data_IF_876426272553
#
_entry.id   IF_876426272553
#
_cell.length_a   1.000
_cell.length_b   1.000
_cell.length_c   1.000
_cell.angle_alpha   90.00
_cell.angle_beta   90.00
_cell.angle_gamma   90.00
#
_symmetry.space_group_name_H-M   'P 1'
#
loop_
_entity.id
_entity.type
_entity.pdbx_description
1 polymer ?
#
# COMPACT_ATOMS: atom_id res chain seq x y z
N UNK A 1 -40.90 -27.62 10.89
CA UNK A 1 -39.85 -26.52 10.51
C UNK A 1 -40.30 -24.56 10.52
N UNK A 2 -39.57 -24.56 11.39
CA UNK A 2 -40.03 -22.89 11.43
C UNK A 2 -39.39 -22.56 10.09
N UNK A 3 -40.87 -21.22 9.82
CA UNK A 3 -40.04 -20.66 8.41
C UNK A 3 -38.93 -19.39 8.93
N UNK A 4 -38.18 -19.60 8.13
CA UNK A 4 -36.75 -18.71 8.34
C UNK A 4 -36.66 -18.12 6.92
N UNK A 5 -36.12 -16.27 7.27
CA UNK A 5 -35.76 -15.78 6.00
C UNK A 5 -33.81 -15.29 6.16
N UNK A 6 -33.15 -15.82 4.82
CA UNK A 6 -31.52 -15.44 5.21
C UNK A 6 -31.73 -14.74 4.09
N UNK A 7 -30.72 -13.58 4.65
CA UNK A 7 -30.45 -11.96 3.81
C UNK A 7 -28.84 -11.99 4.36
N UNK A 8 -28.59 -11.78 2.51
CA UNK A 8 -26.97 -11.14 2.89
C UNK A 8 -27.03 -9.72 3.07
N UNK A 9 -26.24 -8.97 3.92
CA UNK A 9 -26.20 -7.52 4.09
C UNK A 9 -24.99 -7.58 3.46
N UNK A 10 -24.64 -6.03 3.39
CA UNK A 10 -23.72 -5.43 2.08
C UNK A 10 -23.35 -4.14 3.06
N UNK A 11 -22.34 -3.68 3.69
CA UNK A 11 -21.88 -2.79 4.13
C UNK A 11 -20.73 -2.09 3.40
N UNK A 12 -20.45 -0.39 3.72
CA UNK A 12 -19.47 0.36 3.12
C UNK A 12 -19.20 1.31 4.27
N UNK A 13 -17.90 1.57 4.55
CA UNK A 13 -17.53 2.49 4.96
C UNK A 13 -16.80 3.47 3.49
N UNK A 14 -16.75 4.68 3.86
CA UNK A 14 -16.23 5.44 2.41
C UNK A 14 -14.73 6.38 3.72
N UNK A 15 -13.73 6.31 3.68
CA UNK A 15 -12.51 6.98 4.54
C UNK A 15 -11.50 7.32 4.00
N UNK A 16 -10.92 8.43 4.74
CA UNK A 16 -9.89 9.49 4.20
C UNK A 16 -8.54 8.47 4.26
N UNK A 17 -8.31 8.58 3.45
CA UNK A 17 -6.57 8.11 4.12
C UNK A 17 -6.17 9.11 4.97
N UNK A 18 -5.47 9.08 5.71
CA UNK A 18 -4.62 9.66 7.24
C UNK A 18 -2.88 8.91 6.84
N UNK A 19 -2.73 8.12 6.41
CA UNK A 19 -1.18 7.63 6.29
C UNK A 19 -0.92 7.54 4.66
N UNK A 20 0.56 7.83 4.63
CA UNK A 20 1.32 7.92 3.51
C UNK A 20 2.01 6.98 3.60
N UNK A 21 2.80 6.19 2.70
CA UNK A 21 3.62 5.01 2.95
C UNK A 21 4.59 5.16 1.38
N UNK A 22 5.33 5.85 1.64
CA UNK A 22 6.70 5.80 0.22
C UNK A 22 7.04 4.66 0.56
N UNK A 23 7.54 3.76 -0.78
CA UNK A 23 8.64 2.89 -0.59
C UNK A 23 9.63 2.89 -1.40
N UNK A 24 10.69 2.55 -1.31
CA UNK A 24 12.28 2.68 -1.93
C UNK A 24 12.79 1.95 -2.34
N UNK A 25 13.46 1.84 -3.59
CA UNK A 25 14.51 0.73 -3.85
C UNK A 25 15.61 1.32 -4.32
N UNK A 26 16.64 1.32 -3.41
CA UNK A 26 17.93 1.47 -3.53
C UNK A 26 18.90 0.50 -3.72
N UNK A 27 19.47 0.39 -4.89
CA UNK A 27 20.59 -0.51 -5.40
C UNK A 27 21.74 0.07 -6.32
N UNK A 28 22.67 -0.62 -5.99
CA UNK A 28 23.95 -0.88 -6.51
C UNK A 28 24.39 -1.93 -7.20
N UNK A 29 25.39 -1.93 -8.11
CA UNK A 29 25.65 -2.85 -9.30
C UNK A 29 27.13 -2.93 -9.44
N UNK A 30 28.21 -3.96 -9.03
CA UNK A 30 29.46 -3.77 -9.17
C UNK A 30 29.91 -4.92 -9.57
N UNK A 31 30.86 -5.41 -10.51
CA UNK A 31 31.73 -7.37 -10.46
C UNK A 31 32.04 -7.19 -9.12
N UNK A 32 32.30 -6.46 -8.08
CA UNK A 32 32.60 -7.03 -6.68
C UNK A 32 31.85 -6.97 -5.78
N UNK A 33 31.50 -7.95 -5.14
CA UNK A 33 30.21 -7.77 -4.25
C UNK A 33 30.10 -6.79 -2.67
N UNK A 34 32.05 -6.75 -2.37
CA UNK A 34 31.97 -5.58 -1.24
C UNK A 34 31.43 -4.48 -2.31
N UNK A 35 31.95 -3.88 -3.08
CA UNK A 35 31.89 -2.95 -3.80
C UNK A 35 30.09 -2.08 -3.79
N UNK A 36 29.45 -3.38 -4.28
CA UNK A 36 28.46 -3.24 -4.56
C UNK A 36 27.63 -3.19 -3.07
N UNK A 37 28.00 -3.97 -2.44
CA UNK A 37 27.36 -3.80 -0.98
C UNK A 37 27.53 -2.50 -0.13
N UNK A 38 28.68 -2.06 -0.32
CA UNK A 38 29.09 -0.73 0.60
C UNK A 38 28.41 0.57 -0.53
N UNK A 39 28.54 0.34 -2.22
CA UNK A 39 27.63 1.74 -2.38
C UNK A 39 26.53 1.92 -2.15
N UNK A 40 25.54 0.54 -2.12
CA UNK A 40 24.59 0.69 -1.52
C UNK A 40 24.08 0.99 -0.14
N UNK A 41 24.99 0.51 0.73
CA UNK A 41 24.50 1.30 2.25
C UNK A 41 25.01 2.27 2.36
N UNK A 42 26.00 3.27 1.60
CA UNK A 42 26.19 4.51 1.11
C UNK A 42 24.63 5.40 0.52
N UNK A 43 24.58 4.57 -0.32
CA UNK A 43 23.28 5.62 -0.18
C UNK A 43 21.36 5.42 0.15
N UNK A 44 21.71 4.53 1.32
CA UNK A 44 21.00 4.45 2.24
C UNK A 44 21.31 5.06 3.31
N UNK A 45 22.49 5.49 3.99
CA UNK A 45 22.61 6.40 4.41
C UNK A 45 22.58 7.29 3.99
N UNK A 46 22.66 8.22 2.60
CA UNK A 46 22.12 9.52 2.45
C UNK A 46 20.83 9.93 1.94
N UNK A 47 20.07 8.53 1.79
CA UNK A 47 18.56 8.70 2.06
C UNK A 47 18.48 9.14 3.98
N UNK A 48 18.82 8.14 4.64
CA UNK A 48 18.68 8.61 6.21
C UNK A 48 19.02 10.03 6.86
N UNK A 49 20.27 10.32 6.21
CA UNK A 49 20.62 12.12 6.64
C UNK A 49 19.46 12.81 6.10
N UNK A 50 19.16 12.67 4.54
CA UNK A 50 18.25 13.49 3.78
C UNK A 50 17.06 13.88 4.30
N UNK A 51 16.35 12.90 5.22
CA UNK A 51 15.42 12.35 6.08
C UNK A 51 14.96 13.55 7.04
N UNK A 52 16.07 12.77 8.07
CA UNK A 52 15.86 13.65 9.11
C UNK A 52 16.32 15.02 9.33
N UNK A 53 16.84 15.58 8.56
CA UNK A 53 17.45 16.76 7.90
C UNK A 53 16.64 17.62 7.75
N UNK A 54 15.17 16.95 6.80
CA UNK A 54 13.97 17.05 6.56
C UNK A 54 13.07 17.46 7.60
N UNK A 55 13.24 16.90 8.81
CA UNK A 55 12.49 16.50 10.19
C UNK A 55 11.83 15.37 10.29
N UNK A 56 12.44 14.48 9.55
CA UNK A 56 11.48 13.15 9.87
C UNK A 56 12.49 12.87 10.87
N UNK A 57 11.34 11.68 11.56
CA UNK A 57 12.20 10.57 12.61
C UNK A 57 13.01 10.05 12.22
N UNK A 58 14.61 9.81 12.88
CA UNK A 58 15.80 8.85 12.01
C UNK A 58 15.28 7.74 12.02
N UNK A 59 14.27 7.13 13.18
CA UNK A 59 13.53 5.15 13.21
C UNK A 59 12.35 5.51 12.00
N UNK A 60 11.86 6.59 11.04
CA UNK A 60 11.00 6.61 10.30
C UNK A 60 11.43 6.14 9.12
N UNK A 61 12.42 5.95 8.46
CA UNK A 61 12.88 4.89 7.36
C UNK A 61 13.38 3.44 7.91
N UNK A 62 12.79 2.62 7.57
CA UNK A 62 12.99 1.21 8.04
C UNK A 62 13.14 0.54 6.69
N UNK A 63 14.17 -0.58 6.66
CA UNK A 63 14.71 -1.73 5.96
C UNK A 63 13.60 -2.84 5.78
N UNK A 64 12.88 -2.89 5.25
CA UNK A 64 11.63 -4.00 4.62
C UNK A 64 12.38 -5.38 4.47
N UNK A 65 13.66 -5.32 2.93
CA UNK A 65 14.00 -6.42 2.60
C UNK A 65 15.42 -5.91 2.70
N UNK A 66 16.51 -7.11 1.95
CA UNK A 66 17.89 -6.71 1.19
C UNK A 66 18.44 -7.81 0.72
N UNK A 67 18.37 -7.60 -0.88
CA UNK A 67 18.51 -8.61 -1.67
C UNK A 67 20.13 -8.64 -2.27
N UNK A 68 20.24 -9.83 -2.34
CA UNK A 68 21.94 -9.83 -3.19
C UNK A 68 21.42 -11.11 -4.58
N UNK A 69 21.72 -10.08 -5.73
CA UNK A 69 21.58 -10.84 -6.97
C UNK A 69 22.71 -10.81 -7.65
N UNK A 70 23.10 -12.27 -8.44
CA UNK A 70 24.20 -12.36 -10.06
C UNK A 70 23.35 -11.49 -10.92
N UNK A 71 24.02 -10.40 -11.94
CA UNK A 71 23.62 -10.05 -12.88
C UNK A 71 24.35 -10.64 -14.08
N UNK A 72 23.74 -11.05 -14.90
CA UNK A 72 24.42 -11.07 -16.28
C UNK A 72 23.47 -10.22 -17.33
N UNK A 73 24.16 -10.39 -18.34
CA UNK A 73 24.18 -9.43 -19.84
C UNK A 73 24.53 -10.78 -21.13
N UNK A 74 23.05 -10.59 -21.72
CA UNK A 74 23.04 -10.86 -22.85
C UNK A 74 24.12 -10.45 -24.22
N UNK A 75 25.44 -11.18 -23.91
CA UNK A 75 26.03 -10.65 -25.55
C UNK A 75 26.38 -11.36 -26.24
N UNK A 76 26.43 -10.81 -27.45
CA UNK A 76 26.69 -11.16 -29.38
C UNK A 76 27.83 -11.50 -29.11
N UNK A 77 27.95 -12.85 -29.39
CA UNK A 77 29.40 -13.48 -29.39
C UNK A 77 30.26 -12.74 -31.20
N UNK A 78 30.95 -13.08 -32.18
CA UNK A 78 31.38 -12.66 -33.34
C UNK A 78 31.19 -13.51 -34.44
N UNK A 79 30.18 -15.08 -33.43
CA UNK A 79 29.47 -15.62 -34.72
C UNK A 79 27.96 -15.78 -34.81
N UNK A 80 27.60 -14.37 -33.81
CA UNK A 80 26.65 -13.79 -33.77
C UNK A 80 25.57 -14.50 -33.08
N UNK A 81 25.86 -15.46 -31.94
CA UNK A 81 25.01 -16.17 -31.11
C UNK A 81 25.34 -15.19 -29.62
N UNK A 82 24.22 -15.05 -29.07
CA UNK A 82 24.11 -15.01 -27.58
C UNK A 82 24.70 -15.65 -26.75
N UNK A 83 25.19 -15.18 -25.68
CA UNK A 83 25.68 -16.11 -24.56
C UNK A 83 25.68 -15.40 -22.98
N UNK A 84 25.46 -15.60 -21.94
CA UNK A 84 25.14 -15.10 -21.14
C UNK A 84 26.25 -14.76 -20.40
N UNK A 85 26.73 -14.08 -19.94
CA UNK A 85 28.15 -13.06 -19.51
C UNK A 85 28.06 -12.58 -18.36
N UNK A 86 28.67 -13.11 -16.85
CA UNK A 86 28.52 -12.27 -15.78
C UNK A 86 28.39 -10.99 -15.72
N UNK A 87 27.84 -10.15 -15.18
CA UNK A 87 28.13 -8.56 -15.51
C UNK A 87 27.92 -8.11 -13.83
N UNK A 88 27.94 -8.65 -12.55
CA UNK A 88 28.12 -8.50 -11.75
C UNK A 88 27.17 -8.92 -10.21
N UNK A 89 27.36 -8.19 -8.98
CA UNK A 89 26.03 -8.30 -8.21
C UNK A 89 25.82 -7.10 -8.27
N UNK A 90 24.45 -7.33 -7.93
CA UNK A 90 22.96 -6.50 -8.26
C UNK A 90 22.77 -6.34 -6.31
N UNK A 91 23.08 -5.44 -5.73
CA UNK A 91 22.53 -5.11 -4.47
C UNK A 91 21.36 -3.80 -3.67
N UNK A 92 20.56 -4.45 -3.68
CA UNK A 92 19.21 -3.95 -3.45
C UNK A 92 18.89 -3.64 -2.28
N UNK A 93 18.26 -2.49 -1.12
CA UNK A 93 17.69 -2.13 -0.08
C UNK A 93 16.32 -2.05 -0.74
N UNK A 94 15.02 -2.52 -0.15
CA UNK A 94 13.85 -1.80 0.16
C UNK A 94 13.74 -1.40 1.10
N UNK A 95 13.34 -0.23 1.43
CA UNK A 95 13.09 0.33 2.07
C UNK A 95 11.98 1.07 2.15
N UNK A 96 10.96 1.46 4.02
CA UNK A 96 9.64 1.89 3.63
C UNK A 96 9.68 2.83 4.99
N UNK A 97 9.08 4.35 4.68
CA UNK A 97 8.77 5.46 5.13
C UNK A 97 7.34 5.38 5.53
N UNK A 98 6.87 6.00 6.43
CA UNK A 98 5.24 5.98 6.66
C UNK A 98 4.91 7.38 7.39
N UNK A 99 4.50 7.88 7.31
CA UNK A 99 4.10 9.13 8.43
C UNK A 99 2.74 10.05 7.79
N UNK A 100 2.23 10.88 8.51
CA UNK A 100 0.49 11.81 8.40
C UNK A 100 0.46 12.15 7.60
N UNK A 101 -0.89 11.91 6.89
CA UNK A 101 -1.55 12.42 5.48
C UNK A 101 -1.76 14.32 5.55
N UNK A 102 -0.54 15.04 6.36
CA UNK A 102 -0.20 15.99 6.43
C UNK A 102 -0.28 17.07 5.43
N UNK A 103 -0.92 18.10 4.73
CA UNK A 103 -0.40 19.28 3.45
C UNK A 103 1.27 19.31 3.75
N UNK A 104 1.89 18.95 2.62
CA UNK A 104 3.60 19.47 2.47
C UNK A 104 4.06 18.53 3.08
N UNK A 105 4.20 17.35 3.98
CA UNK A 105 5.17 16.11 4.52
C UNK A 105 5.47 15.66 3.22
N UNK A 106 4.36 15.03 2.05
CA UNK A 106 4.46 14.56 0.82
C UNK A 106 5.61 14.95 0.30
N UNK A 107 5.58 16.17 -0.34
CA UNK A 107 6.36 16.76 -1.24
C UNK A 107 7.74 17.09 -0.17
N UNK A 108 7.82 17.53 0.81
CA UNK A 108 8.77 17.27 1.72
C UNK A 108 9.82 16.17 1.77
N UNK A 109 9.21 15.30 1.66
CA UNK A 109 9.88 13.48 1.81
C UNK A 109 10.28 13.65 0.37
N UNK A 110 9.99 13.82 -0.42
CA UNK A 110 10.58 13.58 -2.06
C UNK A 110 11.24 14.87 -2.24
N UNK A 111 11.31 15.60 -1.90
CA UNK A 111 12.54 16.54 -1.86
C UNK A 111 14.05 16.57 -1.36
N UNK A 112 13.34 16.05 0.13
CA UNK A 112 14.42 15.36 0.52
C UNK A 112 15.20 14.28 0.06
N UNK A 113 14.31 13.14 -0.97
CA UNK A 113 14.85 11.76 -1.18
C UNK A 113 15.35 12.15 -2.40
N UNK A 114 15.12 13.37 -3.12
CA UNK A 114 15.30 13.60 -4.06
C UNK A 114 17.20 14.25 -4.08
N UNK A 115 17.28 15.00 -3.01
CA UNK A 115 18.30 15.79 -2.92
C UNK A 115 19.22 14.92 -2.11
N UNK A 116 19.19 13.70 -1.74
CA UNK A 116 19.55 12.54 -1.49
C UNK A 116 21.11 11.62 -1.68
N UNK A 117 20.87 12.41 -3.44
CA UNK A 117 21.30 11.54 -4.45
C UNK A 117 21.83 10.48 -4.97
N UNK A 118 20.81 9.68 -3.70
CA UNK A 118 20.82 7.95 -3.99
C UNK A 118 20.07 7.39 -5.50
N UNK A 119 19.11 8.10 -5.67
CA UNK A 119 18.49 8.06 -6.99
C UNK A 119 17.37 6.70 -6.66
N UNK A 120 16.85 6.43 -5.86
CA UNK A 120 15.47 5.36 -5.34
C UNK A 120 14.63 5.43 -6.43
N UNK A 121 14.38 4.55 -6.74
CA UNK A 121 12.90 3.92 -7.19
C UNK A 121 11.80 4.24 -6.51
N UNK A 122 10.76 5.31 -6.65
CA UNK A 122 9.44 5.38 -5.38
C UNK A 122 8.52 5.28 -5.62
N UNK A 123 7.76 4.65 -4.64
CA UNK A 123 6.04 4.16 -5.02
C UNK A 123 5.53 4.86 -3.87
N UNK A 124 4.70 5.65 -3.97
CA UNK A 124 3.84 6.24 -3.11
C UNK A 124 2.64 5.50 -3.00
N UNK A 125 2.20 5.23 -1.81
CA UNK A 125 0.74 5.05 -1.81
C UNK A 125 -0.25 5.42 -0.22
N UNK A 126 -1.60 5.72 -0.26
CA UNK A 126 -2.16 6.21 0.76
C UNK A 126 -3.37 5.13 1.32
N UNK A 127 -2.96 5.33 2.81
CA UNK A 127 -3.48 3.95 3.62
C UNK A 127 -4.44 5.19 4.72
N UNK A 128 -5.07 3.92 5.62
CA UNK A 128 -5.56 4.46 6.90
C UNK A 128 -4.68 4.09 8.11
N UNK A 129 -4.33 4.74 8.76
CA UNK A 129 -3.46 4.19 10.68
C UNK A 129 -4.72 3.12 11.20
N UNK A 130 -5.65 3.77 11.05
CA UNK A 130 -6.90 2.77 11.91
C UNK A 130 -7.56 1.79 11.24
N UNK A 131 -7.13 0.39 10.35
CA UNK A 131 -7.77 -0.18 9.92
C UNK A 131 -8.85 -1.19 10.68
N UNK A 132 -8.62 -1.06 11.76
CA UNK A 132 -9.82 -1.97 12.57
C UNK A 132 -11.26 -1.04 12.68
N UNK A 133 -11.14 0.57 12.91
CA UNK A 133 -12.31 1.36 13.20
C UNK A 133 -12.88 1.02 11.41
N UNK A 134 -11.85 0.99 10.52
CA UNK A 134 -13.28 1.23 9.28
C UNK A 134 -13.80 -0.30 8.65
N UNK A 135 -12.74 -1.57 9.15
CA UNK A 135 -13.58 -2.53 9.03
C UNK A 135 -15.24 -2.82 9.95
N UNK A 136 -14.72 -2.15 11.44
CA UNK A 136 -15.78 -2.15 12.42
C UNK A 136 -17.20 -1.47 11.84
N UNK A 137 -16.79 -0.32 10.96
CA UNK A 137 -18.25 0.84 10.59
C UNK A 137 -18.44 -0.48 9.37
N UNK A 138 -17.61 -0.64 8.28
CA UNK A 138 -18.55 -1.58 6.88
C UNK A 138 -19.30 -2.86 7.51
N UNK A 139 -18.66 -3.85 8.90
CA UNK A 139 -19.22 -4.62 9.37
C UNK A 139 -21.15 -4.16 10.01
N UNK A 140 -20.68 -3.40 10.36
CA UNK A 140 -21.83 -2.68 11.35
C UNK A 140 -23.11 -1.97 10.25
N UNK A 141 -22.27 -1.28 9.11
CA UNK A 141 -23.31 -1.19 7.96
C UNK A 141 -23.92 -2.45 7.09
N UNK A 142 -23.48 -3.41 7.69
CA UNK A 142 -23.61 -4.80 6.50
C UNK A 142 -24.74 -5.22 7.13
N UNK A 143 -24.43 -5.66 8.81
CA UNK A 143 -25.41 -5.85 9.64
C UNK A 143 -26.68 -4.94 9.62
N UNK A 144 -26.75 -3.60 9.52
CA UNK A 144 -27.84 -2.93 9.32
C UNK A 144 -28.66 -2.65 8.23
N UNK A 145 -28.06 -3.22 6.98
CA UNK A 145 -28.43 -3.37 5.30
C UNK A 145 -29.14 -4.61 5.65
N UNK A 146 -28.32 -5.82 5.99
CA UNK A 146 -29.30 -6.91 5.84
C UNK A 146 -30.80 -7.19 7.09
N UNK A 147 -30.80 -6.29 8.53
CA UNK A 147 -31.87 -6.48 8.52
C UNK A 147 -32.92 -5.84 8.36
N UNK A 148 -32.62 -4.07 7.45
CA UNK A 148 -33.67 -3.52 7.10
C UNK A 148 -34.22 -4.26 5.45
N UNK A 149 -33.07 -4.79 5.13
CA UNK A 149 -33.70 -5.79 4.34
C UNK A 149 -34.31 -6.83 4.47
N UNK A 150 -34.19 -7.79 5.75
CA UNK A 150 -35.39 -8.75 5.98
C UNK A 150 -36.69 -8.40 6.60
N UNK A 151 -36.61 -6.85 6.87
CA UNK A 151 -37.73 -6.28 7.81
C UNK A 151 -38.90 -6.23 6.64
N UNK A 152 -38.24 -5.78 5.29
CA UNK A 152 -38.88 -5.02 4.39
C UNK A 152 -39.62 -6.05 3.22
N UNK A 153 -39.00 -7.25 3.45
CA UNK A 153 -39.62 -8.34 2.49
C UNK A 153 -40.20 -9.34 3.39
N UNK A 154 -39.99 -9.35 4.53
CA UNK A 154 -40.76 -9.68 5.48
C UNK A 154 -42.36 -8.94 5.70
N UNK A 155 -42.27 -7.92 5.76
CA UNK A 155 -43.91 -7.40 5.80
C UNK A 155 -44.18 -6.78 4.66
N UNK A 156 -43.50 -7.10 3.22
CA UNK A 156 -44.35 -6.81 1.74
C UNK A 156 -44.60 -8.90 1.95
N UNK A 157 -45.01 -9.41 2.26
CA UNK A 157 -45.04 -10.77 2.68
C UNK A 157 -46.32 -11.06 3.47
N UNK A 158 -46.51 -9.51 4.16
CA UNK A 158 -47.60 -10.12 5.26
C UNK A 158 -47.16 -11.13 6.54
N UNK A 159 -45.50 -10.81 6.75
CA UNK A 159 -45.06 -11.54 7.91
C UNK A 159 -44.21 -10.26 8.54
N UNK A 160 -43.38 -10.66 9.43
CA UNK A 160 -42.89 -9.51 10.61
C UNK A 160 -41.18 -11.00 10.94
N UNK A 161 -39.92 -10.32 10.68
CA UNK A 161 -38.96 -10.72 11.79
C UNK A 161 -38.75 -11.39 12.51
N UNK A 162 -38.39 -12.49 13.42
CA UNK A 162 -38.76 -12.98 14.54
C UNK A 162 -37.27 -13.11 15.35
N UNK A 163 -37.15 -14.42 16.01
CA UNK A 163 -35.29 -14.45 16.07
C UNK A 163 -34.14 -14.59 15.22
N UNK A 164 -33.45 -13.66 16.23
CA UNK A 164 -32.33 -14.33 14.90
C UNK A 164 -32.15 -15.90 15.31
N UNK A 165 -31.71 -16.65 14.21
CA UNK A 165 -31.08 -17.59 14.54
C UNK A 165 -29.48 -17.95 14.33
N UNK A 166 -29.25 -17.76 13.34
CA UNK A 166 -27.55 -17.69 12.71
C UNK A 166 -26.71 -16.15 12.29
N UNK A 167 -25.68 -16.04 12.20
CA UNK A 167 -24.61 -15.50 11.34
C UNK A 167 -23.93 -16.11 10.90
N UNK A 168 -23.72 -15.92 9.59
CA UNK A 168 -22.66 -16.54 8.84
C UNK A 168 -21.62 -15.44 8.64
N UNK A 169 -20.59 -15.14 8.87
CA UNK A 169 -19.45 -14.09 8.63
C UNK A 169 -18.27 -14.77 8.07
N UNK A 170 -17.41 -14.64 7.29
CA UNK A 170 -15.77 -14.63 6.92
C UNK A 170 -15.50 -13.41 6.89
N UNK A 171 -14.20 -13.40 7.81
CA UNK A 171 -13.39 -12.45 8.27
C UNK A 171 -12.44 -12.34 6.86
N UNK A 172 -12.68 -11.60 5.74
CA UNK A 172 -11.00 -11.06 5.17
C UNK A 172 -11.05 -10.21 5.02
N UNK A 173 -9.83 -9.98 5.14
CA UNK A 173 -9.27 -8.43 5.67
C UNK A 173 -8.45 -7.82 4.65
N UNK A 174 -8.55 -7.75 3.37
CA UNK A 174 -7.54 -7.03 2.37
C UNK A 174 -6.93 -5.36 2.85
N UNK A 175 -6.16 -5.16 2.13
CA UNK A 175 -5.26 -4.19 2.47
C UNK A 175 -5.73 -2.79 2.33
N UNK A 176 -6.24 -1.98 2.98
CA UNK A 176 -6.64 -0.81 3.12
C UNK A 176 -6.37 0.35 1.96
N UNK A 177 -6.04 0.38 0.99
CA UNK A 177 -4.87 1.24 0.02
C UNK A 177 -5.93 1.92 -0.51
N UNK A 178 -5.71 3.28 -1.14
CA UNK A 178 -6.55 4.26 -1.98
C UNK A 178 -6.41 4.03 -3.26
N UNK A 179 -6.96 3.86 -4.45
CA UNK A 179 -6.68 3.70 -5.66
C UNK A 179 -5.68 4.39 -5.85
N UNK A 180 -5.67 5.61 -5.57
CA UNK A 180 -4.34 6.60 -6.14
C UNK A 180 -3.20 6.39 -5.97
N UNK A 181 -2.20 5.73 -6.88
CA UNK A 181 -0.93 5.77 -6.76
C UNK A 181 0.20 6.52 -7.64
N UNK A 182 1.17 6.90 -6.89
CA UNK A 182 1.93 7.54 -7.65
C UNK A 182 3.64 6.63 -7.42
N UNK A 183 3.98 6.76 -8.80
CA UNK A 183 5.60 6.34 -8.99
C UNK A 183 6.40 7.02 -9.96
N UNK A 184 7.66 7.04 -9.66
CA UNK A 184 8.82 7.66 -10.00
C UNK A 184 9.72 6.67 -10.06
N UNK A 185 9.97 6.51 -11.78
CA UNK A 185 11.32 5.54 -11.94
C UNK A 185 12.55 6.37 -11.72
N UNK A 186 13.81 5.40 -11.90
CA UNK A 186 15.02 5.78 -12.15
C UNK A 186 15.74 7.11 -12.95
N UNK A 187 14.80 6.97 -14.05
CA UNK A 187 15.03 7.86 -15.60
C UNK A 187 14.68 9.08 -15.02
N UNK A 188 13.31 9.42 -14.26
CA UNK A 188 13.49 10.68 -14.28
C UNK A 188 13.85 11.37 -13.23
N UNK A 189 14.49 10.75 -11.96
CA UNK A 189 15.17 11.82 -11.20
C UNK A 189 15.84 12.86 -12.06
N UNK A 190 16.89 12.52 -12.55
CA UNK A 190 17.65 13.73 -13.32
C UNK A 190 17.26 14.91 -13.45
N UNK A 191 15.92 15.00 -14.82
CA UNK A 191 15.29 16.82 -15.03
C UNK A 191 14.56 16.69 -13.94
N UNK A 192 14.63 16.24 -12.55
CA UNK A 192 13.69 16.71 -11.47
C UNK A 192 14.67 17.77 -10.55
N UNK A 193 16.26 17.61 -10.70
CA UNK A 193 16.65 18.05 -9.77
C UNK A 193 16.98 19.36 -9.38
N UNK A 194 16.29 20.50 -10.69
CA UNK A 194 16.20 21.76 -10.22
C UNK A 194 15.04 22.48 -10.15
N UNK A 195 14.10 21.87 -9.70
CA UNK A 195 12.92 22.40 -8.71
C UNK A 195 11.55 20.95 -8.71
N UNK A 196 11.98 20.65 -7.98
CA UNK A 196 10.72 19.61 -7.88
C UNK A 196 9.90 19.80 -6.97
N UNK A 197 8.60 20.44 -8.00
CA UNK A 197 7.59 20.33 -7.48
C UNK A 197 6.59 19.99 -7.41
N UNK A 198 6.60 18.73 -6.53
CA UNK A 198 5.21 17.40 -6.30
C UNK A 198 4.25 18.36 -6.83
N UNK A 199 3.37 17.36 -7.29
CA UNK A 199 2.06 17.99 -7.50
C UNK A 199 1.57 18.24 -6.25
N UNK A 200 0.39 18.91 -6.35
CA UNK A 200 -0.67 18.59 -4.71
C UNK A 200 -1.35 17.29 -4.78
N UNK A 201 -1.40 16.04 -4.51
CA UNK A 201 -1.34 14.75 -4.59
C UNK A 201 -3.21 14.48 -3.66
N UNK A 202 -4.39 14.92 -3.92
CA UNK A 202 -5.64 14.85 -3.49
C UNK A 202 -5.80 13.15 -3.50
N UNK A 203 -5.29 12.33 -2.27
CA UNK A 203 -5.73 10.87 -2.67
C UNK A 203 -7.15 10.38 -2.64
N UNK A 204 -7.79 9.73 -3.68
CA UNK A 204 -9.05 9.24 -3.34
C UNK A 204 -9.54 8.88 -2.50
N UNK A 205 -10.66 8.57 -1.99
CA UNK A 205 -10.94 7.51 -0.25
C UNK A 205 -10.88 6.31 -0.95
N UNK A 206 -10.41 5.42 0.47
CA UNK A 206 -10.44 4.02 0.82
C UNK A 206 -11.86 3.57 0.78
N UNK A 207 -12.46 2.81 0.18
CA UNK A 207 -13.47 2.12 0.39
C UNK A 207 -13.68 0.49 0.77
N UNK A 208 -14.06 0.55 1.47
CA UNK A 208 -13.88 -0.35 2.78
C UNK A 208 -15.53 -1.50 2.41
N UNK A 209 -15.85 -2.64 1.92
CA UNK A 209 -16.98 -3.40 1.76
C UNK A 209 -16.77 -4.63 2.52
N UNK A 210 -17.37 -4.93 3.05
CA UNK A 210 -18.23 -6.19 3.89
C UNK A 210 -19.44 -6.74 3.56
N UNK A 211 -19.54 -7.66 4.12
CA UNK A 211 -20.60 -8.63 3.81
C UNK A 211 -20.56 -9.74 4.92
N UNK A 212 -22.36 -9.96 5.50
CA UNK A 212 -22.71 -10.74 6.64
C UNK A 212 -24.15 -11.35 5.95
N UNK A 213 -24.15 -12.66 6.17
CA UNK A 213 -25.33 -13.51 6.42
C UNK A 213 -26.04 -14.04 7.45
N UNK A 214 -27.44 -13.36 7.43
CA UNK A 214 -28.13 -13.53 8.81
C UNK A 214 -29.36 -14.36 8.56
N UNK A 215 -30.02 -15.30 9.24
CA UNK A 215 -31.08 -15.58 9.42
C UNK A 215 -31.80 -15.18 10.32
N UNK A 216 -33.11 -15.61 10.37
CA UNK A 216 -33.97 -15.28 11.26
C UNK A 216 -35.04 -15.77 10.97
N UNK A 217 -36.06 -16.26 12.34
CA UNK A 217 -37.33 -16.62 11.93
C UNK A 217 -38.17 -15.97 11.43
N UNK A 218 -39.40 -16.01 11.19
CA UNK A 218 -40.20 -15.41 10.27
C UNK A 218 -41.66 -15.99 11.16
N UNK A 219 -42.49 -14.74 11.72
CA UNK A 219 -43.61 -14.83 12.58
C UNK A 219 -44.51 -14.01 11.70
#
# INVERSE_FOLDING_TARGET
MPRTITIKGTGRADIKPDLIIIRLSVGSTDKNYEKASDAASERVTALKAALTGAGFSEDALRTSDFGVDTRYESIRDKDGNYRQEFAGYNCVYRLTISFASEPGNLSRAISAISSSGAEPEISVSFTIKDTTSAYTEALTNAAMNARAKAETLASASGASIGTLISIDYSDRRPDLVSPTNFRMADEAMPLMAAKCTVPDITPENINVTDTVTFTWEII
#
